data_IF_124672869807
#
_entry.id   IF_124672869807
#
_cell.length_a   1.000
_cell.length_b   1.000
_cell.length_c   1.000
_cell.angle_alpha   90.00
_cell.angle_beta   90.00
_cell.angle_gamma   90.00
#
_symmetry.space_group_name_H-M   'P 1'
#
loop_
_entity.id
_entity.type
_entity.pdbx_description
1 polymer ?
#
# COMPACT_ATOMS: atom_id res chain seq x y z
N UNK A 1 6.14 -2.56 12.65
CA UNK A 1 5.51 -2.61 11.10
C UNK A 1 4.68 -1.38 9.63
N UNK A 2 5.12 -2.01 8.98
CA UNK A 2 4.96 -1.14 8.11
C UNK A 2 2.86 -1.38 7.49
N UNK A 3 1.50 -0.09 8.07
CA UNK A 3 0.71 -0.48 7.53
C UNK A 3 0.40 -0.31 6.49
N UNK A 4 1.10 0.73 5.89
CA UNK A 4 0.81 0.60 3.86
C UNK A 4 1.23 -0.53 3.61
N UNK A 5 2.27 -1.03 3.30
CA UNK A 5 2.85 -2.47 3.19
C UNK A 5 1.76 -3.15 3.17
N UNK A 6 1.94 -3.55 4.10
CA UNK A 6 1.04 -5.08 4.34
C UNK A 6 -0.42 -5.18 4.28
N UNK A 7 -1.22 -3.98 4.61
CA UNK A 7 -2.35 -3.65 3.82
C UNK A 7 -2.39 -4.16 2.28
N UNK A 8 -1.51 -2.90 1.38
CA UNK A 8 -1.51 -3.24 0.05
C UNK A 8 -1.03 -4.85 0.07
N UNK A 9 -0.15 -5.46 0.11
CA UNK A 9 0.07 -6.64 0.12
C UNK A 9 -0.88 -7.86 -0.10
N UNK A 10 -2.34 -7.74 1.14
CA UNK A 10 -2.92 -8.19 1.51
C UNK A 10 -3.85 -8.41 0.95
N UNK A 11 -4.61 -7.13 0.48
CA UNK A 11 -5.46 -6.85 -0.81
C UNK A 11 -5.04 -7.28 -2.02
N UNK A 12 -3.93 -7.39 -2.07
CA UNK A 12 -4.00 -8.18 -3.66
C UNK A 12 -3.66 -9.16 -3.55
N UNK A 13 -3.81 -10.20 -2.46
CA UNK A 13 -3.87 -11.74 -2.38
C UNK A 13 -2.36 -12.21 -1.61
N UNK A 14 -1.59 -11.50 -1.47
CA UNK A 14 -0.06 -11.63 -0.64
C UNK A 14 -0.14 -11.78 0.94
N UNK A 15 0.70 -12.71 1.85
CA UNK A 15 0.41 -13.25 2.58
C UNK A 15 1.23 -12.04 3.70
N UNK A 16 2.54 -11.69 3.60
CA UNK A 16 3.55 -11.15 3.79
C UNK A 16 3.82 -9.54 3.39
N UNK A 17 3.99 -8.34 3.71
CA UNK A 17 5.25 -7.50 3.80
C UNK A 17 6.67 -7.57 3.97
N UNK A 18 7.14 -7.68 2.71
CA UNK A 18 9.00 -7.52 3.31
C UNK A 18 9.54 -6.10 3.10
N UNK A 19 9.48 -5.26 2.11
CA UNK A 19 9.80 -4.44 2.21
C UNK A 19 9.52 -2.94 1.05
N UNK A 20 9.90 -1.62 1.55
CA UNK A 20 9.37 -0.65 0.98
C UNK A 20 10.84 -0.53 -0.13
N UNK A 21 10.96 0.39 -1.36
CA UNK A 21 11.72 1.03 -2.03
C UNK A 21 11.41 1.75 -2.20
N UNK A 22 11.44 3.33 -1.34
CA UNK A 22 11.06 4.76 -1.84
C UNK A 22 11.70 5.35 -3.18
N UNK A 23 12.61 4.63 -3.39
CA UNK A 23 13.47 5.35 -4.95
C UNK A 23 12.88 4.59 -5.79
N UNK A 24 11.48 3.31 -6.30
CA UNK A 24 11.03 3.03 -7.49
C UNK A 24 9.36 3.23 -6.82
N UNK A 25 8.60 4.01 -5.46
CA UNK A 25 7.96 3.53 -5.15
C UNK A 25 6.94 2.08 -4.77
N UNK A 26 8.02 1.18 -4.81
CA UNK A 26 7.60 0.36 -5.10
C UNK A 26 7.32 -0.55 -3.34
N UNK A 27 7.01 -1.73 -3.10
CA UNK A 27 6.25 -2.57 -1.94
C UNK A 27 6.43 -3.96 -2.60
N UNK A 28 7.34 -4.69 -1.96
CA UNK A 28 7.63 -5.87 -2.19
C UNK A 28 7.00 -6.65 -1.18
N UNK A 29 6.33 -7.58 -1.55
CA UNK A 29 5.21 -8.51 -0.75
C UNK A 29 5.78 -10.06 -1.28
N UNK A 30 5.49 -11.29 0.02
CA UNK A 30 5.92 -12.10 -0.25
C UNK A 30 4.87 -13.61 0.19
N UNK A 31 5.00 -14.30 -0.66
CA UNK A 31 3.70 -15.64 -0.65
C UNK A 31 2.59 -14.68 -1.24
N UNK A 32 2.18 -15.03 -2.88
CA UNK A 32 3.37 -15.12 -3.86
C UNK A 32 4.74 -13.90 -3.57
N UNK A 33 5.18 -13.79 -3.88
CA UNK A 33 6.38 -12.48 -4.48
C UNK A 33 6.00 -11.83 -5.11
N UNK A 34 5.67 -10.73 -5.08
CA UNK A 34 5.37 -9.46 -6.22
C UNK A 34 5.83 -8.53 -5.37
N UNK A 35 6.08 -7.52 -6.58
CA UNK A 35 6.66 -5.64 -6.30
C UNK A 35 5.18 -4.80 -6.39
N UNK A 36 4.68 -4.18 -5.68
CA UNK A 36 3.59 -3.49 -6.00
C UNK A 36 4.08 -1.71 -6.01
N UNK A 37 3.36 -1.48 -7.06
CA UNK A 37 3.54 0.02 -7.46
C UNK A 37 2.40 1.00 -6.54
N UNK A 38 2.95 1.77 -5.77
CA UNK A 38 2.03 2.68 -5.66
C UNK A 38 1.23 3.48 -6.54
N UNK A 39 0.03 3.48 -6.33
CA UNK A 39 -0.53 4.34 -7.06
C UNK A 39 0.12 6.21 -7.46
N UNK A 40 -0.16 6.31 -9.04
CA UNK A 40 0.24 7.84 -9.30
C UNK A 40 0.34 8.69 -8.39
N UNK A 41 -0.86 9.19 -7.78
CA UNK A 41 -1.41 10.00 -6.91
C UNK A 41 0.01 10.05 -5.57
N UNK A 42 0.20 9.41 -5.22
CA UNK A 42 1.01 9.04 -4.45
C UNK A 42 2.38 8.81 -4.29
N UNK A 43 2.47 8.46 -5.56
CA UNK A 43 4.35 8.64 -6.28
C UNK A 43 4.33 9.06 -7.91
N UNK A 44 4.43 10.88 -8.09
CA UNK A 44 4.77 10.99 -9.07
C UNK A 44 5.74 10.69 -9.73
N UNK A 45 7.01 10.93 -9.08
CA UNK A 45 8.02 11.06 -9.73
C UNK A 45 9.08 10.21 -9.74
N UNK A 46 8.42 8.61 -9.39
CA UNK A 46 9.36 7.46 -9.28
C UNK A 46 10.09 7.47 -7.78
N UNK A 47 10.14 8.45 -7.03
CA UNK A 47 10.58 8.85 -5.72
C UNK A 47 9.94 9.25 -4.76
N UNK A 48 9.78 9.09 -3.62
CA UNK A 48 8.97 9.17 -2.78
C UNK A 48 9.95 10.31 -1.38
N UNK A 49 9.83 11.66 -1.78
CA UNK A 49 10.97 12.67 -0.87
C UNK A 49 9.48 12.70 0.25
N UNK A 50 10.29 12.75 1.84
CA UNK A 50 10.20 12.96 2.98
C UNK A 50 9.27 14.32 2.80
N UNK A 51 8.01 15.13 3.36
CA UNK A 51 7.58 15.97 3.39
C UNK A 51 6.49 15.96 3.95
N UNK A 52 5.37 16.81 4.62
CA UNK A 52 4.08 17.27 5.17
C UNK A 52 3.22 16.82 4.35
N UNK A 53 3.15 16.87 3.31
CA UNK A 53 2.69 16.77 1.89
C UNK A 53 2.33 15.54 1.96
N UNK A 54 3.52 14.50 1.86
CA UNK A 54 3.50 13.48 1.43
C UNK A 54 3.34 12.37 2.14
N UNK A 55 3.48 12.72 3.40
CA UNK A 55 2.65 12.44 5.09
C UNK A 55 1.31 12.18 5.03
N UNK A 56 0.63 13.51 4.82
CA UNK A 56 -0.73 13.31 4.88
C UNK A 56 -1.47 12.55 3.48
N UNK A 57 -0.75 12.76 2.41
CA UNK A 57 -1.20 11.72 1.36
C UNK A 57 -1.29 10.26 1.32
N UNK A 58 -0.04 9.69 2.16
CA UNK A 58 0.08 8.58 2.68
C UNK A 58 -1.22 8.22 3.65
N UNK A 59 -1.37 8.99 4.70
CA UNK A 59 -2.36 8.68 6.02
C UNK A 59 -3.50 8.55 4.75
N UNK A 60 -3.61 9.36 4.12
CA UNK A 60 -5.34 9.08 3.28
C UNK A 60 -5.30 7.86 2.38
N UNK A 61 -3.92 7.73 2.18
CA UNK A 61 -4.09 6.33 1.39
C UNK A 61 -3.81 5.28 1.99
N UNK A 62 -3.51 5.40 3.60
CA UNK A 62 -3.59 4.54 4.78
C UNK A 62 -5.22 4.26 4.84
N UNK A 63 -6.04 5.01 5.21
CA UNK A 63 -7.79 5.39 5.33
C UNK A 63 -8.57 4.76 4.38
N UNK A 64 -8.24 4.89 3.15
CA UNK A 64 -8.73 4.28 1.69
C UNK A 64 -8.19 2.76 1.50
N UNK A 65 -7.02 2.38 1.98
CA UNK A 65 -6.84 0.78 2.04
C UNK A 65 -7.69 -0.04 2.99
N UNK A 66 -8.03 0.68 4.31
CA UNK A 66 -8.60 -0.03 5.57
C UNK A 66 -10.16 -0.02 4.63
N UNK A 67 -10.90 0.95 4.38
CA UNK A 67 -11.72 0.95 3.80
C UNK A 67 -11.75 0.05 2.72
N UNK A 68 -11.30 -0.30 1.42
CA UNK A 68 -11.19 -1.39 0.22
C UNK A 68 -11.59 -2.88 1.72
N UNK A 69 -10.45 -3.10 2.02
CA UNK A 69 -10.62 -4.16 3.05
C UNK A 69 -11.74 -4.39 3.85
N UNK A 70 -12.19 -3.63 4.09
CA UNK A 70 -13.65 -3.85 5.25
C UNK A 70 -14.71 -4.07 4.20
N UNK A 71 -14.87 -2.94 3.09
CA UNK A 71 -15.83 -3.09 1.71
C UNK A 71 -15.59 -5.20 1.24
N UNK A 72 -14.61 -5.60 1.07
CA UNK A 72 -13.87 -6.96 0.66
C UNK A 72 -14.73 -7.91 2.02
N UNK A 73 -14.79 -7.48 2.93
CA UNK A 73 -15.58 -8.25 3.80
C UNK A 73 -17.10 -8.09 4.00
N UNK A 74 -17.38 -6.70 3.74
CA UNK A 74 -18.83 -6.96 3.72
C UNK A 74 -19.56 -7.75 2.18
N UNK A 75 -19.02 -8.23 1.38
CA UNK A 75 -18.99 -8.98 -0.06
C UNK A 75 -18.82 -10.44 0.42
N UNK A 76 -18.43 -10.98 1.24
CA UNK A 76 -17.94 -11.95 1.85
C UNK A 76 -19.49 -12.25 2.86
N UNK A 77 -19.69 -11.51 3.72
CA UNK A 77 -20.96 -11.67 4.81
C UNK A 77 -22.33 -11.91 3.94
N UNK A 78 -22.11 -11.80 2.71
CA UNK A 78 -23.50 -11.84 1.69
C UNK A 78 -23.72 -13.11 1.95
#
# INVERSE_FOLDING_TARGET
LDPIGTLLCKLDGSKHFVSKHPKTCEVACAEPYKKLKLPRPYCLGGSLKCSKEVEEKLKTFQEELEKKKNGICEWCRG
#
